data_IF_069450193171
#
_entry.id   IF_069450193171
#
_cell.length_a   1.000
_cell.length_b   1.000
_cell.length_c   1.000
_cell.angle_alpha   90.00
_cell.angle_beta   90.00
_cell.angle_gamma   90.00
#
_symmetry.space_group_name_H-M   'P 1'
#
loop_
_entity.id
_entity.type
_entity.pdbx_description
1 polymer ?
#
# COMPACT_ATOMS: atom_id res chain seq x y z
N UNK A 1 -36.22 -30.43 -6.85
CA UNK A 1 -36.31 -29.03 -6.46
C UNK A 1 -34.88 -29.02 -5.55
N UNK A 2 -34.03 -27.94 -6.58
CA UNK A 2 -32.62 -27.56 -5.66
C UNK A 2 -33.00 -27.21 -4.33
N UNK A 3 -32.28 -27.59 -3.13
CA UNK A 3 -32.38 -27.14 -1.87
C UNK A 3 -31.89 -25.56 -1.47
N UNK A 4 -32.10 -24.88 -0.99
CA UNK A 4 -32.22 -23.36 -0.10
C UNK A 4 -30.47 -23.18 0.03
N UNK A 5 -29.59 -24.11 0.12
CA UNK A 5 -28.34 -23.94 0.06
C UNK A 5 -27.76 -24.09 -1.01
N UNK A 6 -28.09 -24.55 -2.21
CA UNK A 6 -27.98 -24.60 -4.00
C UNK A 6 -28.01 -23.14 -4.49
N UNK A 7 -29.23 -22.23 -3.44
CA UNK A 7 -29.08 -20.78 -3.68
C UNK A 7 -28.24 -19.83 -3.84
N UNK A 8 -28.14 -19.73 -2.48
CA UNK A 8 -27.05 -19.03 -1.74
C UNK A 8 -25.12 -19.25 -2.69
N UNK A 9 -24.86 -20.74 -3.02
CA UNK A 9 -24.08 -20.73 -3.65
C UNK A 9 -23.67 -19.98 -5.04
N UNK A 10 -25.35 -19.91 -5.93
CA UNK A 10 -25.30 -19.26 -7.17
C UNK A 10 -25.11 -17.75 -7.50
N UNK A 11 -25.56 -17.46 -6.35
CA UNK A 11 -25.51 -15.85 -6.20
C UNK A 11 -23.76 -15.35 -5.67
N UNK A 12 -23.22 -16.41 -5.17
CA UNK A 12 -21.51 -15.95 -5.03
C UNK A 12 -20.66 -15.99 -6.66
N UNK A 13 -21.41 -16.69 -7.76
CA UNK A 13 -20.63 -17.11 -8.98
C UNK A 13 -21.56 -16.03 -10.08
N UNK A 14 -22.60 -15.22 -9.93
CA UNK A 14 -23.17 -14.29 -10.80
C UNK A 14 -23.37 -12.88 -10.38
N UNK A 15 -23.13 -12.59 -9.00
CA UNK A 15 -23.17 -11.23 -8.50
C UNK A 15 -22.42 -9.94 -8.95
N UNK A 16 -22.30 -9.31 -9.76
CA UNK A 16 -22.24 -8.04 -10.43
C UNK A 16 -20.82 -7.20 -9.78
N UNK A 17 -20.34 -7.73 -10.98
CA UNK A 17 -18.47 -7.64 -10.80
C UNK A 17 -18.02 -5.98 -10.29
N UNK A 18 -18.88 -5.01 -9.70
CA UNK A 18 -18.26 -4.01 -9.42
C UNK A 18 -18.28 -3.57 -7.94
N UNK A 19 -19.07 -4.39 -6.93
CA UNK A 19 -18.50 -4.25 -5.60
C UNK A 19 -17.82 -5.09 -4.66
N UNK A 20 -17.88 -6.70 -5.15
CA UNK A 20 -16.76 -7.39 -4.11
C UNK A 20 -15.25 -6.89 -4.86
N UNK A 21 -15.32 -6.14 -6.21
CA UNK A 21 -13.60 -5.69 -6.67
C UNK A 21 -13.46 -4.83 -6.56
N UNK A 22 -14.30 -3.56 -5.55
CA UNK A 22 -13.45 -2.30 -4.64
C UNK A 22 -12.71 -2.57 -3.68
N UNK A 23 -13.01 -3.83 -2.55
CA UNK A 23 -12.14 -4.03 -1.47
C UNK A 23 -11.10 -4.70 -1.87
N UNK A 24 -11.05 -5.41 -3.01
CA UNK A 24 -9.49 -6.37 -3.59
C UNK A 24 -8.77 -5.31 -4.27
N UNK A 25 -9.55 -4.23 -5.02
CA UNK A 25 -8.44 -3.40 -5.43
C UNK A 25 -7.92 -2.34 -4.87
N UNK A 26 -9.34 -1.60 -3.95
CA UNK A 26 -8.30 -0.79 -2.67
C UNK A 26 -7.13 -1.40 -1.90
N UNK A 27 -7.09 -3.11 -1.33
CA UNK A 27 -6.35 -3.61 -0.95
C UNK A 27 -4.59 -3.71 -2.20
N UNK A 28 -4.94 -4.06 -3.21
CA UNK A 28 -3.66 -3.78 -3.89
C UNK A 28 -2.91 -2.36 -4.04
N UNK A 29 -3.97 -1.62 -3.81
CA UNK A 29 -3.64 0.05 -3.88
C UNK A 29 -2.90 0.10 -3.09
N UNK A 30 -3.24 -0.57 -1.38
CA UNK A 30 -2.98 -0.44 0.01
C UNK A 30 -1.39 -0.52 -0.21
N UNK A 31 -1.41 -2.07 -0.83
CA UNK A 31 0.32 -2.71 -1.17
C UNK A 31 1.06 -2.23 -1.85
N UNK A 32 0.78 -1.65 -2.79
CA UNK A 32 1.35 -0.82 -3.50
C UNK A 32 2.04 0.30 -3.48
N UNK A 33 1.10 1.62 -2.59
CA UNK A 33 1.66 2.54 -1.46
C UNK A 33 2.70 2.00 -0.80
N UNK A 34 2.20 1.14 -0.07
CA UNK A 34 3.00 0.65 1.75
C UNK A 34 4.09 0.56 0.55
N UNK A 35 5.03 -0.67 -0.23
CA UNK A 35 5.65 -0.88 -0.90
C UNK A 35 6.60 0.41 -1.23
N UNK A 36 5.76 1.36 -2.12
CA UNK A 36 6.93 2.84 -2.76
C UNK A 36 7.30 3.09 -1.74
N UNK A 37 5.83 3.47 -0.06
CA UNK A 37 6.88 4.36 1.09
C UNK A 37 7.85 3.38 1.26
N UNK A 38 7.90 2.38 1.51
CA UNK A 38 9.18 1.50 1.71
C UNK A 38 10.95 1.40 1.30
N UNK A 39 10.50 1.53 -0.09
CA UNK A 39 11.38 1.70 -1.09
C UNK A 39 11.75 3.46 -0.81
N UNK A 40 10.85 4.07 -0.96
CA UNK A 40 11.62 5.46 -0.83
C UNK A 40 12.52 5.63 0.38
N UNK A 41 11.89 5.34 1.70
CA UNK A 41 12.40 5.31 2.83
C UNK A 41 13.84 4.75 2.39
N UNK A 42 14.10 3.19 2.00
CA UNK A 42 15.26 2.90 1.85
C UNK A 42 16.28 3.52 1.00
N UNK A 43 15.83 4.96 0.46
CA UNK A 43 16.31 5.19 -0.99
C UNK A 43 17.07 6.47 -0.66
N UNK A 44 16.20 7.24 0.44
CA UNK A 44 16.48 9.07 1.09
C UNK A 44 17.47 8.83 2.33
N UNK A 45 17.21 7.37 2.77
CA UNK A 45 17.62 7.03 4.47
C UNK A 45 18.99 6.05 4.40
N UNK A 46 20.12 7.14 3.92
CA UNK A 46 21.69 6.49 3.63
C UNK A 46 21.68 4.95 4.97
N UNK A 47 21.77 4.14 4.58
CA UNK A 47 22.30 2.49 5.57
C UNK A 47 23.20 3.13 6.99
N UNK A 48 24.21 3.70 6.57
CA UNK A 48 25.71 4.19 7.07
C UNK A 48 24.92 5.78 7.97
N UNK A 49 24.14 6.08 7.99
CA UNK A 49 23.68 7.05 9.15
C UNK A 49 23.52 5.69 10.38
N UNK A 50 24.13 6.90 11.56
CA UNK A 50 23.96 6.10 12.76
C UNK A 50 22.51 6.51 13.71
N UNK A 51 21.26 6.56 12.91
CA UNK A 51 20.45 6.71 12.98
C UNK A 51 18.97 5.67 12.50
N UNK A 52 19.60 4.46 12.73
CA UNK A 52 18.90 2.83 12.67
C UNK A 52 17.76 3.29 13.35
N UNK A 53 17.76 3.67 14.78
CA UNK A 53 16.86 3.94 15.63
C UNK A 53 15.57 5.01 15.03
N UNK A 54 16.06 6.39 14.71
CA UNK A 54 14.99 6.62 13.98
C UNK A 54 14.01 6.38 12.68
N UNK A 55 14.99 5.45 12.10
CA UNK A 55 14.41 4.84 11.01
C UNK A 55 13.03 3.80 11.16
N UNK A 56 13.23 3.27 12.34
CA UNK A 56 11.63 2.28 12.86
C UNK A 56 10.40 2.79 13.24
N UNK A 57 10.89 4.35 13.63
CA UNK A 57 9.45 5.76 13.96
C UNK A 57 9.69 6.59 12.84
N UNK A 58 9.78 6.45 11.65
CA UNK A 58 9.55 7.18 10.89
C UNK A 58 7.90 7.05 10.51
N UNK A 59 7.42 8.10 10.75
CA UNK A 59 5.81 8.60 10.12
C UNK A 59 5.64 8.39 8.64
N UNK A 60 4.54 8.38 7.93
CA UNK A 60 4.41 7.55 6.50
C UNK A 60 4.68 9.38 5.97
N UNK A 61 3.89 10.62 6.97
CA UNK A 61 4.58 11.94 6.29
C UNK A 61 5.61 12.20 6.51
N UNK A 62 6.83 12.02 6.82
CA UNK A 62 8.12 11.90 7.12
C UNK A 62 8.67 11.63 6.13
N UNK A 63 8.36 10.21 5.95
CA UNK A 63 8.52 9.66 4.92
C UNK A 63 8.69 10.60 3.17
N UNK A 64 7.84 10.98 3.14
CA UNK A 64 6.91 11.75 1.65
C UNK A 64 7.73 13.13 1.76
N UNK A 65 8.09 13.79 2.95
CA UNK A 65 8.84 15.08 3.05
C UNK A 65 10.47 14.78 2.94
N UNK A 66 11.20 13.55 3.24
CA UNK A 66 12.37 13.57 3.12
C UNK A 66 12.84 13.40 1.64
N UNK A 67 11.61 12.49 1.23
CA UNK A 67 11.90 12.19 -0.56
C UNK A 67 11.76 13.41 -1.00
N UNK A 68 10.50 14.28 -0.46
CA UNK A 68 10.97 15.95 -1.38
C UNK A 68 11.68 16.91 -1.68
N UNK A 69 12.45 16.68 -0.30
CA UNK A 69 13.75 17.37 0.44
C UNK A 69 14.85 16.76 -0.72
N UNK A 70 14.96 15.66 -0.80
CA UNK A 70 16.25 14.69 -1.22
C UNK A 70 16.34 15.32 -2.77
N UNK A 71 14.96 15.13 -3.05
CA UNK A 71 14.50 15.59 -4.82
C UNK A 71 15.03 16.68 -5.12
N UNK A 72 14.83 17.64 -4.16
CA UNK A 72 15.01 19.39 -4.44
C UNK A 72 16.70 19.24 -4.71
N UNK A 73 16.95 18.49 -3.28
CA UNK A 73 19.01 18.74 -3.61
C UNK A 73 19.54 17.84 -4.80
N UNK A 74 18.66 16.89 -5.05
CA UNK A 74 19.64 16.74 -6.58
C UNK A 74 19.46 17.08 -7.72
N UNK A 75 18.31 18.23 -7.94
CA UNK A 75 17.75 18.63 -8.79
C UNK A 75 18.54 20.01 -9.02
N UNK A 76 19.63 20.15 -7.91
CA UNK A 76 20.18 21.41 -7.80
C UNK A 76 21.50 21.53 -8.87
#
# INVERSE_FOLDING_TARGET
MPTKRNRELMDLKHGSGKKASKPLMEKRRRARINHCLAQLKSLVVDPNTTERSRQTKLEKADILELTVRHLHEIKR
#
